data_IF_511125140205
#
_entry.id   IF_511125140205
#
_cell.length_a   1.000
_cell.length_b   1.000
_cell.length_c   1.000
_cell.angle_alpha   90.00
_cell.angle_beta   90.00
_cell.angle_gamma   90.00
#
_symmetry.space_group_name_H-M   'P 1'
#
loop_
_entity.id
_entity.type
_entity.pdbx_description
1 polymer ?
#
# COMPACT_ATOMS: atom_id res chain seq x y z
N UNK A 1 2.40 -30.25 -7.56
CA UNK A 1 3.02 -30.37 -8.72
C UNK A 1 4.55 -30.08 -8.90
N UNK A 2 5.01 -31.35 -7.89
CA UNK A 2 6.12 -31.77 -7.45
C UNK A 2 6.69 -32.48 -9.21
N UNK A 3 7.93 -31.54 -9.61
CA UNK A 3 8.70 -31.18 -10.74
C UNK A 3 7.82 -31.32 -12.15
N UNK A 4 7.09 -30.13 -11.81
CA UNK A 4 6.30 -30.06 -13.14
C UNK A 4 6.89 -28.87 -13.86
N UNK A 5 6.93 -28.99 -15.13
CA UNK A 5 7.37 -27.85 -15.83
C UNK A 5 6.31 -26.81 -16.54
N UNK A 6 6.98 -25.66 -15.86
CA UNK A 6 6.28 -24.55 -15.50
C UNK A 6 6.67 -23.16 -15.83
N UNK A 7 8.15 -23.71 -16.94
CA UNK A 7 8.73 -22.96 -17.53
C UNK A 7 7.72 -21.54 -18.43
N UNK A 8 8.34 -20.21 -18.62
CA UNK A 8 7.29 -19.25 -19.32
C UNK A 8 5.74 -19.16 -18.86
N UNK A 9 5.50 -19.78 -17.83
CA UNK A 9 3.90 -20.18 -17.36
C UNK A 9 3.63 -18.18 -17.41
N UNK A 10 2.00 -17.91 -17.13
CA UNK A 10 1.65 -16.61 -16.78
C UNK A 10 0.74 -17.53 -15.26
N UNK A 11 1.32 -17.54 -14.41
CA UNK A 11 0.60 -17.73 -13.03
C UNK A 11 0.00 -16.49 -12.69
N UNK A 12 -0.25 -15.39 -13.36
CA UNK A 12 -1.06 -14.33 -12.58
C UNK A 12 -2.53 -14.26 -11.76
N UNK A 13 -2.00 -13.98 -10.66
CA UNK A 13 -2.94 -14.50 -10.18
C UNK A 13 -3.79 -15.71 -9.62
N UNK A 14 -2.93 -16.48 -9.91
CA UNK A 14 -3.05 -17.87 -9.87
C UNK A 14 -3.07 -18.13 -8.08
N UNK A 15 -3.52 -19.23 -7.50
CA UNK A 15 -3.75 -19.86 -6.21
C UNK A 15 -3.06 -20.90 -6.28
N UNK A 16 -1.44 -20.88 -5.46
CA UNK A 16 -0.79 -22.15 -5.42
C UNK A 16 -0.70 -21.60 -4.01
N UNK A 17 -1.65 -21.71 -3.06
CA UNK A 17 -1.49 -21.80 -1.37
C UNK A 17 -1.23 -23.61 -1.24
N UNK A 18 -0.24 -24.01 0.16
CA UNK A 18 -0.16 -25.38 0.45
C UNK A 18 0.29 -26.37 -1.14
N UNK A 19 0.84 -25.59 -1.91
CA UNK A 19 1.11 -26.56 -2.69
C UNK A 19 2.32 -27.05 -3.12
N UNK A 20 2.65 -28.05 -3.01
CA UNK A 20 4.21 -28.86 -3.43
C UNK A 20 4.34 -28.92 -5.02
N UNK A 21 5.61 -27.98 -4.72
CA UNK A 21 6.32 -27.60 -6.23
C UNK A 21 7.54 -27.85 -6.13
N UNK A 22 7.56 -28.99 -5.25
CA UNK A 22 9.29 -29.20 -4.82
C UNK A 22 10.13 -29.77 -6.42
N UNK A 23 10.92 -29.35 -6.66
CA UNK A 23 11.64 -29.32 -8.20
C UNK A 23 11.07 -28.61 -9.44
N UNK A 24 10.06 -27.89 -9.09
CA UNK A 24 9.22 -27.32 -10.18
C UNK A 24 10.26 -26.64 -11.15
N UNK A 25 9.87 -26.26 -12.13
CA UNK A 25 10.51 -25.33 -13.35
C UNK A 25 9.49 -24.17 -13.75
N UNK A 26 10.30 -23.33 -12.55
CA UNK A 26 9.39 -21.94 -13.16
C UNK A 26 10.30 -20.26 -14.35
N UNK A 27 11.31 -21.57 -14.56
CA UNK A 27 12.02 -20.23 -16.01
C UNK A 27 11.40 -19.80 -16.24
N UNK A 28 11.59 -18.33 -16.53
CA UNK A 28 10.59 -16.68 -17.52
C UNK A 28 9.29 -17.32 -16.74
N UNK A 29 8.93 -17.88 -16.11
CA UNK A 29 7.82 -17.27 -14.90
C UNK A 29 6.99 -16.11 -14.80
N UNK A 30 5.49 -16.14 -15.44
CA UNK A 30 5.58 -14.60 -14.73
C UNK A 30 4.29 -14.87 -13.33
N UNK A 31 4.74 -14.56 -12.02
CA UNK A 31 4.06 -14.86 -10.58
C UNK A 31 3.56 -13.79 -9.99
N UNK A 32 2.71 -12.84 -11.07
CA UNK A 32 2.35 -11.28 -10.47
C UNK A 32 1.06 -11.56 -9.65
N UNK A 33 0.86 -10.94 -8.84
CA UNK A 33 -0.29 -10.95 -7.61
C UNK A 33 -0.73 -12.85 -7.20
N UNK A 34 0.20 -13.42 -7.58
CA UNK A 34 -0.08 -15.15 -7.28
C UNK A 34 0.30 -15.16 -5.37
N UNK A 35 -0.87 -15.97 -4.70
CA UNK A 35 -0.72 -16.52 -3.60
C UNK A 35 0.24 -17.65 -3.72
N UNK A 36 1.05 -17.62 -2.85
CA UNK A 36 2.04 -18.64 -2.69
C UNK A 36 2.16 -18.99 -1.18
N UNK A 37 1.45 -18.86 -0.43
CA UNK A 37 0.73 -18.70 1.30
C UNK A 37 1.50 -20.86 0.97
N UNK A 38 2.11 -20.33 2.14
CA UNK A 38 2.24 -22.12 2.42
C UNK A 38 3.31 -23.19 1.80
N UNK A 39 3.34 -22.78 0.21
CA UNK A 39 4.06 -23.36 -0.89
C UNK A 39 5.29 -23.57 -0.82
N UNK A 40 5.67 -24.90 -1.26
CA UNK A 40 6.67 -25.53 -0.61
C UNK A 40 7.51 -25.23 -2.01
N UNK A 41 8.88 -24.86 -2.51
CA UNK A 41 9.00 -24.76 -3.56
C UNK A 41 10.91 -25.50 -3.19
N UNK A 42 11.11 -26.32 -2.64
CA UNK A 42 12.24 -27.35 -2.44
C UNK A 42 13.24 -26.95 -3.69
N UNK A 43 14.15 -26.96 -3.58
CA UNK A 43 15.10 -27.36 -5.11
C UNK A 43 14.30 -26.93 -6.70
N UNK A 44 13.54 -25.80 -5.89
CA UNK A 44 12.57 -25.15 -7.68
C UNK A 44 13.64 -24.24 -8.18
N UNK A 45 13.06 -24.44 -9.81
CA UNK A 45 14.27 -23.44 -10.67
C UNK A 45 13.37 -22.02 -10.95
N UNK A 46 13.80 -21.19 -9.84
CA UNK A 46 13.07 -19.24 -10.54
C UNK A 46 14.30 -18.56 -11.93
N UNK A 47 15.00 -19.36 -12.36
CA UNK A 47 15.50 -18.39 -13.30
C UNK A 47 14.78 -17.29 -14.28
N UNK A 48 15.30 -16.05 -14.06
CA UNK A 48 14.27 -15.25 -14.77
C UNK A 48 12.93 -14.89 -14.22
N UNK A 49 12.31 -15.69 -13.26
CA UNK A 49 11.21 -15.47 -12.79
C UNK A 49 10.91 -13.94 -12.48
N UNK A 50 9.70 -13.71 -12.67
CA UNK A 50 8.93 -12.50 -12.15
C UNK A 50 7.96 -12.33 -11.22
N UNK A 51 8.70 -12.38 -10.29
CA UNK A 51 7.41 -11.94 -8.87
C UNK A 51 7.00 -10.68 -9.00
N UNK A 52 5.76 -10.09 -8.84
CA UNK A 52 5.11 -8.90 -8.66
C UNK A 52 4.11 -8.88 -7.53
N UNK A 53 4.67 -8.85 -6.14
CA UNK A 53 3.15 -8.49 -5.67
C UNK A 53 2.49 -10.01 -4.89
N UNK A 54 3.85 -10.60 -4.98
CA UNK A 54 3.81 -12.20 -4.69
C UNK A 54 3.01 -12.22 -3.00
N UNK A 55 2.36 -13.54 -2.69
CA UNK A 55 2.29 -13.28 -1.51
C UNK A 55 3.13 -14.68 -0.92
N UNK A 56 4.32 -14.03 -0.61
CA UNK A 56 4.83 -15.31 0.15
C UNK A 56 4.67 -15.61 1.66
N UNK A 57 4.08 -15.78 2.19
CA UNK A 57 3.41 -16.03 3.71
C UNK A 57 3.69 -17.09 3.85
N UNK A 58 4.76 -17.94 4.94
CA UNK A 58 4.88 -19.48 4.98
C UNK A 58 5.54 -20.16 4.03
N UNK A 59 5.72 -19.84 2.98
CA UNK A 59 6.71 -20.30 1.81
C UNK A 59 8.02 -20.70 2.18
N UNK A 60 8.37 -21.65 1.69
CA UNK A 60 9.52 -22.58 1.82
C UNK A 60 10.64 -22.47 0.62
N UNK A 61 11.38 -21.67 0.25
CA UNK A 61 12.43 -21.08 -0.74
C UNK A 61 13.68 -22.23 -0.34
N UNK A 62 13.99 -23.65 0.72
CA UNK A 62 15.26 -23.44 0.59
C UNK A 62 15.95 -24.66 -0.48
N UNK A 63 16.80 -24.59 -1.05
CA UNK A 63 17.26 -24.85 -2.26
C UNK A 63 16.87 -24.69 -3.47
N UNK A 64 16.08 -23.18 -3.48
CA UNK A 64 15.68 -23.13 -5.00
C UNK A 64 17.11 -22.78 -5.57
N UNK A 65 16.82 -22.52 -7.14
CA UNK A 65 17.86 -21.89 -7.92
C UNK A 65 16.74 -20.01 -8.12
N UNK A 66 18.14 -19.33 -8.17
CA UNK A 66 17.91 -17.71 -8.70
C UNK A 66 18.63 -17.43 -9.67
N UNK A 67 18.20 -16.58 -10.63
CA UNK A 67 18.92 -16.12 -11.57
C UNK A 67 18.09 -14.95 -12.29
N UNK A 68 18.92 -13.73 -12.42
CA UNK A 68 18.05 -12.73 -13.03
C UNK A 68 16.38 -12.77 -12.40
N UNK A 69 16.37 -13.05 -11.47
CA UNK A 69 14.73 -13.07 -10.98
C UNK A 69 14.41 -12.13 -10.53
N UNK A 70 13.62 -11.51 -10.35
CA UNK A 70 12.76 -10.27 -9.94
C UNK A 70 11.75 -10.02 -8.72
N UNK A 71 12.19 -9.46 -7.79
CA UNK A 71 11.58 -9.41 -7.15
C UNK A 71 10.93 -7.76 -6.61
N UNK A 72 9.17 -7.34 -7.03
CA UNK A 72 8.72 -6.69 -6.89
C UNK A 72 7.54 -6.13 -5.89
N UNK A 73 7.83 -5.06 -5.11
CA UNK A 73 6.86 -5.02 -4.38
C UNK A 73 6.02 -6.17 -3.39
N UNK A 74 6.82 -7.64 -2.85
CA UNK A 74 6.74 -8.61 -2.40
C UNK A 74 7.07 -8.46 -0.59
N UNK A 75 6.44 -9.13 0.69
CA UNK A 75 7.11 -8.86 1.28
C UNK A 75 7.66 -10.42 1.58
N UNK A 76 8.71 -10.77 2.23
CA UNK A 76 9.64 -11.32 2.44
C UNK A 76 9.81 -11.89 3.54
N UNK A 77 9.35 -11.34 4.27
CA UNK A 77 9.32 -11.19 6.11
C UNK A 77 9.09 -12.87 6.46
N UNK A 78 7.75 -13.26 6.00
CA UNK A 78 7.30 -14.64 6.51
C UNK A 78 7.84 -15.73 5.38
N UNK A 79 9.10 -15.74 4.55
CA UNK A 79 9.45 -16.46 3.66
C UNK A 79 10.57 -17.24 4.09
N UNK A 80 10.41 -18.82 4.16
CA UNK A 80 11.34 -19.38 4.49
C UNK A 80 12.26 -20.12 3.93
N UNK A 81 13.54 -20.07 4.58
CA UNK A 81 14.88 -20.86 3.55
C UNK A 81 15.38 -20.18 2.97
N UNK A 82 15.59 -18.54 3.10
CA UNK A 82 16.22 -17.37 2.15
C UNK A 82 17.37 -17.77 2.41
N UNK A 83 17.69 -17.93 3.25
CA UNK A 83 19.51 -18.19 3.36
C UNK A 83 19.84 -19.56 2.85
N UNK A 84 19.00 -20.41 2.46
CA UNK A 84 19.79 -21.26 1.60
C UNK A 84 18.99 -21.56 0.19
N UNK A 85 18.94 -20.33 -0.26
CA UNK A 85 18.32 -19.89 -1.69
C UNK A 85 19.70 -20.13 -2.43
N UNK A 86 20.23 -20.95 -3.61
CA UNK A 86 20.83 -20.92 -4.55
C UNK A 86 21.13 -19.80 -5.52
N UNK A 87 22.24 -19.21 -5.58
CA UNK A 87 22.50 -17.88 -6.21
C UNK A 87 23.00 -18.35 -7.84
N UNK A 88 22.60 -18.14 -8.93
CA UNK A 88 22.80 -18.63 -10.49
C UNK A 88 23.36 -17.69 -10.65
N UNK A 89 23.20 -16.42 -11.05
CA UNK A 89 23.18 -15.05 -11.27
C UNK A 89 22.76 -14.18 -10.29
N UNK A 90 22.86 -12.81 -10.78
CA UNK A 90 22.30 -11.54 -9.92
C UNK A 90 20.73 -11.50 -10.36
N UNK A 91 20.28 -11.11 -9.27
CA UNK A 91 18.88 -10.87 -9.64
C UNK A 91 18.36 -9.86 -8.78
N UNK A 92 16.80 -8.99 -8.95
CA UNK A 92 16.88 -7.91 -8.56
C UNK A 92 15.90 -7.97 -7.35
N UNK A 93 15.99 -7.65 -6.28
CA UNK A 93 14.80 -6.80 -5.40
C UNK A 93 15.27 -5.11 -4.95
N UNK A 94 13.17 -5.14 -5.58
CA UNK A 94 13.68 -3.75 -5.64
C UNK A 94 13.19 -3.23 -4.21
N UNK A 95 13.33 -1.96 -3.93
CA UNK A 95 13.27 -0.99 -2.74
C UNK A 95 12.13 -1.24 -2.03
N UNK A 96 11.16 -1.17 -2.89
CA UNK A 96 9.47 -1.62 -2.64
C UNK A 96 9.16 -2.70 -2.16
N UNK A 97 10.13 -3.81 -2.19
CA UNK A 97 10.35 -5.16 -1.33
C UNK A 97 10.84 -5.18 -0.53
N UNK A 98 12.13 -4.20 -0.04
CA UNK A 98 12.66 -3.79 1.10
C UNK A 98 12.32 -3.20 2.56
N UNK A 99 11.28 -2.57 1.57
CA UNK A 99 10.63 -1.77 2.31
C UNK A 99 9.01 -2.72 3.28
N UNK A 100 8.36 -3.46 2.09
CA UNK A 100 7.41 -4.17 2.21
C UNK A 100 7.69 -5.29 3.14
N UNK A 101 8.85 -5.47 3.64
CA UNK A 101 9.57 -6.72 4.19
C UNK A 101 9.99 -5.76 5.15
N UNK A 102 9.57 -4.42 5.45
CA UNK A 102 10.09 -4.16 7.46
C UNK A 102 12.13 -3.69 7.42
N UNK A 103 12.52 -4.13 6.67
CA UNK A 103 13.48 -4.24 6.44
C UNK A 103 14.43 -5.47 7.03
N UNK A 104 13.52 -6.32 7.15
CA UNK A 104 13.90 -7.40 7.65
C UNK A 104 14.16 -9.13 6.65
N UNK A 105 14.44 -8.81 5.55
CA UNK A 105 15.38 -9.33 4.59
C UNK A 105 16.07 -9.77 5.32
N UNK A 106 17.40 -11.20 5.25
CA UNK A 106 18.17 -11.85 5.34
C UNK A 106 19.10 -11.33 4.53
N UNK A 107 20.54 -10.75 5.38
CA UNK A 107 21.27 -10.05 4.46
C UNK A 107 22.25 -11.21 3.80
N UNK A 108 22.61 -12.47 3.90
CA UNK A 108 22.84 -13.36 3.52
C UNK A 108 22.56 -13.50 1.83
N UNK A 109 21.17 -13.33 2.20
CA UNK A 109 20.14 -13.67 1.05
C UNK A 109 20.20 -11.85 -0.09
N UNK A 110 20.17 -10.97 0.45
CA UNK A 110 20.70 -9.75 -0.23
C UNK A 110 21.71 -9.72 -0.80
N UNK A 111 23.17 -10.47 -0.17
CA UNK A 111 24.00 -9.95 -0.18
C UNK A 111 24.58 -11.52 -1.85
N UNK A 112 23.61 -12.44 -1.74
CA UNK A 112 23.53 -13.55 -2.65
C UNK A 112 22.57 -13.27 -3.86
N UNK A 113 21.90 -12.06 -3.96
CA UNK A 113 20.84 -11.57 -4.77
C UNK A 113 22.35 -10.50 -5.90
N UNK A 114 22.95 -10.23 -5.41
CA UNK A 114 23.91 -9.05 -5.47
C UNK A 114 24.12 -7.79 -5.38
N UNK A 115 23.40 -7.79 -4.07
CA UNK A 115 23.36 -6.37 -3.01
C UNK A 115 24.74 -5.87 -2.45
N UNK A 116 25.09 -4.51 -2.43
CA UNK A 116 26.56 -4.69 -1.36
C UNK A 116 25.66 -4.92 0.12
N UNK A 117 27.17 -5.61 0.92
CA UNK A 117 26.89 -5.53 2.20
C UNK A 117 26.36 -4.24 3.41
N UNK A 118 27.00 -2.97 2.05
CA UNK A 118 25.98 -1.55 3.00
C UNK A 118 24.53 -1.42 2.40
N UNK A 119 23.81 -2.46 1.91
CA UNK A 119 22.47 -2.69 2.13
C UNK A 119 21.78 -3.05 3.67
N UNK A 120 22.63 -3.48 4.03
CA UNK A 120 22.05 -3.94 5.55
C UNK A 120 21.84 -2.61 6.42
N UNK A 121 22.65 -1.42 6.46
CA UNK A 121 22.70 -0.47 6.96
C UNK A 121 21.41 0.73 6.20
N UNK A 122 20.92 -0.04 5.05
CA UNK A 122 19.32 0.55 4.77
C UNK A 122 18.35 -0.01 5.75
N UNK A 123 18.46 -1.40 5.26
CA UNK A 123 17.40 -2.57 6.25
C UNK A 123 17.18 -1.76 7.46
N UNK A 124 18.32 -1.52 8.93
CA UNK A 124 18.48 -1.08 9.57
C UNK A 124 18.44 0.13 9.77
N UNK A 125 17.83 0.88 8.57
CA UNK A 125 17.38 2.39 9.01
C UNK A 125 15.82 2.59 8.69
N UNK A 126 15.33 1.08 7.74
CA UNK A 126 14.23 0.77 7.74
C UNK A 126 13.59 0.24 8.80
N UNK A 127 14.26 -0.72 9.21
CA UNK A 127 13.45 -1.36 10.61
C UNK A 127 13.26 -0.43 11.58
N UNK A 128 11.98 -0.71 12.02
CA UNK A 128 11.97 0.39 13.24
C UNK A 128 10.64 1.57 12.31
N UNK A 129 10.84 1.71 11.09
CA UNK A 129 10.15 2.89 10.57
C UNK A 129 9.37 2.24 10.43
N UNK A 130 7.72 2.57 10.11
CA UNK A 130 6.49 2.34 9.81
C UNK A 130 6.27 1.98 8.26
N UNK A 131 6.51 0.75 7.69
CA UNK A 131 6.34 0.38 6.20
C UNK A 131 6.64 1.61 5.03
N UNK A 132 7.39 1.75 4.44
CA UNK A 132 7.60 2.84 3.85
C UNK A 132 6.94 3.24 2.59
N UNK A 133 6.09 2.10 2.12
CA UNK A 133 5.53 1.98 1.11
C UNK A 133 3.87 2.45 1.44
N UNK A 134 4.09 3.80 1.31
CA UNK A 134 2.30 4.41 1.44
C UNK A 134 2.10 4.49 2.44
N UNK A 135 2.33 5.08 3.60
CA UNK A 135 1.44 5.04 4.80
C UNK A 135 0.02 5.59 4.40
N UNK A 136 -0.61 5.90 3.88
CA UNK A 136 -1.19 6.67 3.46
C UNK A 136 -1.74 7.13 2.02
N UNK A 137 -2.89 7.34 0.78
CA UNK A 137 -2.97 7.73 0.15
C UNK A 137 -3.82 9.04 -0.02
N UNK A 138 -3.99 10.21 -0.29
CA UNK A 138 -4.82 11.20 -0.72
C UNK A 138 -5.77 11.24 -1.60
N UNK A 139 -6.98 10.41 -1.92
CA UNK A 139 -8.41 11.03 -2.95
C UNK A 139 -8.46 12.22 -2.86
N UNK A 140 -8.79 13.08 -3.88
CA UNK A 140 -9.10 14.42 -4.12
C UNK A 140 -10.14 14.06 -5.51
N UNK A 141 -10.65 15.56 -6.11
CA UNK A 141 -10.92 16.16 -7.12
C UNK A 141 -9.83 16.70 -7.66
N UNK A 142 -9.91 17.14 -9.30
CA UNK A 142 -9.44 17.56 -9.35
C UNK A 142 -9.26 19.14 -9.28
N UNK A 143 -10.13 19.73 -8.82
CA UNK A 143 -10.21 20.86 -7.81
C UNK A 143 -9.32 21.18 -6.46
N UNK A 144 -9.01 20.04 -5.72
CA UNK A 144 -8.74 20.47 -4.80
C UNK A 144 -7.03 19.56 -4.51
N UNK A 145 -6.50 19.39 -5.68
CA UNK A 145 -5.27 19.06 -6.01
C UNK A 145 -4.55 20.14 -5.28
N UNK A 146 -4.54 21.22 -5.74
CA UNK A 146 -3.39 22.28 -4.83
C UNK A 146 -3.07 21.91 -3.64
N UNK A 147 -4.65 21.71 -3.13
CA UNK A 147 -4.26 21.48 -1.23
C UNK A 147 -4.06 20.50 -1.13
N UNK A 148 -4.24 19.50 -1.76
CA UNK A 148 -4.37 17.65 -1.65
C UNK A 148 -2.41 17.58 -2.09
N UNK A 149 -1.36 18.57 -2.67
CA UNK A 149 -0.15 18.23 -2.73
C UNK A 149 0.33 19.65 -1.47
N UNK A 150 0.01 20.45 -1.08
CA UNK A 150 -0.05 20.64 0.16
C UNK A 150 -0.03 20.40 1.44
N UNK A 151 -1.15 19.54 1.54
CA UNK A 151 -1.14 19.10 2.27
C UNK A 151 -0.16 17.71 2.39
N UNK A 152 -0.16 17.05 1.53
CA UNK A 152 1.14 15.74 1.50
C UNK A 152 2.56 16.27 1.78
N UNK A 153 2.79 17.70 1.27
CA UNK A 153 4.17 18.02 1.83
C UNK A 153 4.17 18.18 3.23
N UNK A 154 3.26 18.67 3.86
CA UNK A 154 3.35 18.58 4.90
C UNK A 154 3.19 17.40 6.27
N UNK A 155 2.34 16.73 5.49
CA UNK A 155 2.29 15.28 5.94
C UNK A 155 3.78 14.78 6.20
N UNK A 156 4.42 14.90 4.71
CA UNK A 156 6.02 13.79 4.28
C UNK A 156 7.01 14.61 5.83
N UNK A 157 6.98 16.13 6.14
CA UNK A 157 7.65 16.82 6.74
C UNK A 157 7.64 16.09 8.35
N UNK A 158 6.54 15.58 8.24
CA UNK A 158 5.99 15.00 9.78
C UNK A 158 6.51 13.17 9.71
N UNK A 159 6.34 12.72 8.61
CA UNK A 159 7.00 11.47 8.43
C UNK A 159 6.12 10.50 8.05
N UNK A 160 4.48 11.21 7.80
CA UNK A 160 4.23 10.37 7.22
C UNK A 160 4.25 10.64 5.80
N UNK A 161 4.67 9.14 4.75
CA UNK A 161 3.91 9.36 3.46
C UNK A 161 3.28 8.74 3.26
N UNK A 162 2.85 10.22 2.15
CA UNK A 162 1.39 10.29 1.17
C UNK A 162 1.38 10.55 -0.18
N UNK A 163 0.83 9.53 -1.30
CA UNK A 163 0.43 9.94 -2.62
C UNK A 163 -1.09 10.59 -2.71
N UNK A 164 -0.97 11.59 -3.21
CA UNK A 164 -2.29 12.26 -3.86
C UNK A 164 -2.85 11.49 -5.63
N UNK A 165 -3.80 11.01 -5.38
CA UNK A 165 -4.19 10.54 -6.65
C UNK A 165 -6.24 11.07 -6.92
N UNK A 166 -5.58 12.24 -7.84
CA UNK A 166 -6.54 13.01 -8.30
C UNK A 166 -7.29 11.79 -9.48
N UNK A 167 -8.48 12.51 -10.26
CA UNK A 167 -8.95 12.56 -11.13
C UNK A 167 -7.96 12.47 -12.60
N UNK A 168 -7.41 13.01 -12.62
CA UNK A 168 -6.36 13.31 -13.69
C UNK A 168 -4.94 12.07 -13.52
N UNK A 169 -4.76 11.96 -12.24
CA UNK A 169 -3.59 11.07 -12.57
C UNK A 169 -4.47 9.52 -12.48
N UNK A 170 -5.72 9.19 -12.32
CA UNK A 170 -6.77 8.50 -12.63
C UNK A 170 -6.88 8.29 -14.23
N UNK A 171 -7.08 9.44 -15.18
CA UNK A 171 -7.27 9.49 -16.26
C UNK A 171 -5.96 9.17 -16.96
N UNK A 172 -5.04 9.39 -16.61
CA UNK A 172 -3.50 9.01 -17.10
C UNK A 172 -3.17 7.60 -17.75
N UNK A 173 -3.03 7.67 -19.32
CA UNK A 173 -3.08 5.55 -20.05
C UNK A 173 -1.58 5.43 -19.33
N UNK A 174 -0.46 5.91 -19.30
CA UNK A 174 0.71 5.84 -18.81
C UNK A 174 0.43 5.35 -17.15
N UNK A 175 -0.36 5.46 -16.46
CA UNK A 175 -0.89 4.74 -15.33
C UNK A 175 -1.35 3.54 -15.28
N UNK A 176 -2.69 3.20 -16.34
CA UNK A 176 -3.50 2.68 -16.42
C UNK A 176 -3.04 1.62 -17.47
N UNK A 177 -1.70 1.46 -17.84
CA UNK A 177 -1.28 0.42 -18.97
C UNK A 177 -1.53 -1.31 -18.08
N UNK A 178 -1.94 -1.10 -16.88
CA UNK A 178 -2.29 -3.05 -16.89
C UNK A 178 -4.08 -2.54 -16.12
N UNK A 179 -4.45 -2.23 -16.24
CA UNK A 179 -5.99 -2.35 -15.62
C UNK A 179 -7.13 -2.27 -17.20
N UNK A 180 -7.79 -2.63 -17.06
CA UNK A 180 -9.41 -3.10 -17.90
C UNK A 180 -10.27 -1.90 -17.35
N UNK A 181 -10.10 -1.92 -15.89
CA UNK A 181 -11.37 -0.60 -15.59
C UNK A 181 -10.83 0.03 -14.19
N UNK A 182 -11.42 1.17 -14.02
CA UNK A 182 -10.69 1.94 -13.22
C UNK A 182 -11.24 1.44 -11.68
N UNK A 183 -12.31 0.44 -11.96
CA UNK A 183 -12.56 -0.50 -10.16
C UNK A 183 -11.54 -1.53 -10.06
N UNK A 184 -10.57 -1.69 -11.03
CA UNK A 184 -9.50 -2.29 -10.57
C UNK A 184 -8.49 -1.59 -10.58
N UNK A 185 -8.24 -0.45 -10.81
CA UNK A 185 -6.92 -0.27 -10.48
C UNK A 185 -7.10 0.45 -8.94
N UNK A 186 -8.59 1.02 -8.29
CA UNK A 186 -8.95 1.96 -7.12
C UNK A 186 -8.68 -0.04 -5.92
N UNK A 187 -9.27 -0.93 -6.58
CA UNK A 187 -8.99 -1.64 -5.51
C UNK A 187 -7.25 -2.04 -5.47
N UNK A 188 -6.63 -1.91 -6.46
CA UNK A 188 -5.25 -2.62 -6.61
C UNK A 188 -4.92 -1.13 -5.53
N UNK A 189 -5.01 0.65 -5.66
CA UNK A 189 -4.20 1.13 -4.76
C UNK A 189 -4.76 1.07 -3.17
N UNK A 190 -6.39 0.35 -2.70
CA UNK A 190 -6.79 0.26 -1.32
C UNK A 190 -6.05 -0.60 -1.38
N UNK A 191 -5.29 -2.03 -1.88
CA UNK A 191 -4.43 -2.82 -1.36
C UNK A 191 -3.13 -2.58 -1.07
N UNK A 192 -2.78 -1.29 -2.13
CA UNK A 192 -1.20 -1.29 -1.64
C UNK A 192 -1.11 -0.10 -0.35
N UNK A 193 -2.32 0.71 0.29
CA UNK A 193 -2.17 1.57 1.20
C UNK A 193 -2.62 0.81 2.23
N UNK A 194 -2.46 1.59 3.41
CA UNK A 194 -2.97 0.97 4.71
C UNK A 194 -4.01 2.02 4.99
N UNK A 195 -4.02 3.08 4.61
CA UNK A 195 -4.76 4.39 5.14
C UNK A 195 -4.77 5.05 3.97
N UNK A 196 -6.16 5.73 3.95
CA UNK A 196 -6.97 6.62 3.15
C UNK A 196 -7.61 7.86 3.76
N UNK A 197 -6.81 9.42 2.74
CA UNK A 197 -7.13 9.96 3.19
C UNK A 197 -7.96 10.66 2.44
N UNK A 198 -9.66 11.10 2.69
CA UNK A 198 -10.19 11.79 1.16
C UNK A 198 -10.65 13.11 1.66
N UNK A 199 -10.63 13.65 0.55
CA UNK A 199 -10.45 15.41 0.91
C UNK A 199 -11.74 15.81 0.40
N UNK A 200 -12.37 15.81 1.78
CA UNK A 200 -14.15 16.66 1.35
C UNK A 200 -14.31 17.97 1.69
N UNK A 201 -14.28 18.43 0.39
CA UNK A 201 -14.71 19.86 -0.36
C UNK A 201 -15.79 20.14 -0.76
N UNK A 202 -16.41 21.25 -0.33
CA UNK A 202 -17.48 21.85 -1.37
C UNK A 202 -17.93 21.20 -2.85
N UNK A 203 -16.55 21.36 -3.44
CA UNK A 203 -16.22 20.93 -4.80
C UNK A 203 -15.86 19.55 -5.21
N UNK A 204 -15.50 18.89 -4.68
CA UNK A 204 -15.05 17.29 -5.24
C UNK A 204 -15.64 16.18 -3.94
N UNK A 205 -16.30 16.34 -2.57
CA UNK A 205 -16.89 15.34 -1.94
C UNK A 205 -17.82 14.43 -2.68
N UNK A 206 -18.60 15.00 -3.58
CA UNK A 206 -19.74 14.06 -4.51
C UNK A 206 -19.76 13.83 -6.01
N UNK A 207 -18.16 14.03 -6.20
CA UNK A 207 -17.76 13.44 -7.83
C UNK A 207 -17.72 11.56 -7.44
N UNK A 208 -18.53 11.45 -8.21
CA UNK A 208 -18.83 9.61 -8.30
C UNK A 208 -16.83 8.89 -8.48
N UNK A 209 -15.84 9.24 -8.87
CA UNK A 209 -14.75 9.30 -8.54
C UNK A 209 -14.15 8.78 -7.14
N UNK A 210 -14.60 9.58 -6.20
CA UNK A 210 -14.29 9.75 -4.35
C UNK A 210 -15.17 8.92 -3.81
N UNK A 211 -16.11 9.53 -4.51
CA UNK A 211 -17.68 8.21 -3.54
C UNK A 211 -17.01 7.02 -3.51
N UNK A 212 -16.54 6.49 -4.82
CA UNK A 212 -16.42 4.80 -5.55
C UNK A 212 -15.20 4.89 -4.54
N UNK A 213 -14.28 5.34 -4.44
CA UNK A 213 -12.90 5.27 -3.08
C UNK A 213 -13.34 5.02 -2.05
N UNK A 214 -14.48 6.05 -1.54
CA UNK A 214 -15.12 5.93 -0.59
C UNK A 214 -15.39 4.68 -0.04
N UNK A 215 -16.21 3.61 -1.13
CA UNK A 215 -17.16 2.85 -0.89
C UNK A 215 -16.05 1.43 -0.68
N UNK A 216 -14.63 0.97 -1.50
CA UNK A 216 -13.79 0.53 -1.23
C UNK A 216 -12.99 0.52 -0.21
N UNK A 217 -12.62 1.69 0.42
CA UNK A 217 -12.02 2.12 1.51
C UNK A 217 -13.30 1.53 3.02
N UNK A 218 -14.21 1.47 3.05
CA UNK A 218 -15.18 1.34 3.81
C UNK A 218 -15.26 -0.52 4.01
N UNK A 219 -15.11 -1.01 2.67
CA UNK A 219 -15.21 -2.36 2.58
C UNK A 219 -14.27 -3.33 3.13
N UNK A 220 -13.08 -2.66 3.10
CA UNK A 220 -11.65 -3.09 3.66
C UNK A 220 -11.62 -3.13 4.88
N UNK A 221 -12.40 -1.40 5.40
CA UNK A 221 -12.37 -1.21 7.08
C UNK A 221 -13.62 -2.58 7.86
N UNK A 222 -14.18 -2.76 7.11
CA UNK A 222 -15.00 -3.71 7.83
C UNK A 222 -14.71 -5.01 8.10
N UNK A 223 -13.68 -5.51 6.48
CA UNK A 223 -12.52 -6.80 6.62
C UNK A 223 -11.69 -7.43 7.30
N UNK A 224 -11.26 -5.92 8.00
CA UNK A 224 -9.57 -6.08 8.38
C UNK A 224 -9.67 -5.43 9.79
N UNK A 225 -10.69 -5.08 10.50
CA UNK A 225 -10.96 -4.53 11.80
C UNK A 225 -10.31 -3.15 12.11
N UNK A 226 -9.68 -2.43 10.72
CA UNK A 226 -8.41 -1.36 10.83
C UNK A 226 -9.06 -0.12 10.49
N UNK A 227 -8.91 1.15 11.06
CA UNK A 227 -9.05 2.34 10.41
C UNK A 227 -8.26 2.33 9.46
N UNK A 228 -8.80 2.80 7.90
CA UNK A 228 -8.79 2.71 6.75
C UNK A 228 -8.87 4.20 6.58
N UNK A 229 -10.04 4.81 6.59
CA UNK A 229 -10.67 6.05 5.87
C UNK A 229 -10.35 7.61 7.03
N UNK A 230 -9.65 8.31 6.34
CA UNK A 230 -9.47 9.92 7.22
C UNK A 230 -10.44 10.51 6.49
N UNK A 231 -11.08 11.66 6.86
CA UNK A 231 -11.68 12.80 5.99
C UNK A 231 -11.11 13.83 6.81
N UNK A 232 -10.64 14.73 5.82
CA UNK A 232 -10.16 16.22 5.80
C UNK A 232 -10.63 17.10 5.00
N UNK A 233 -11.11 18.64 5.96
CA UNK A 233 -12.21 19.48 5.38
C UNK A 233 -11.22 20.63 4.90
N UNK A 234 -11.06 21.08 3.92
CA UNK A 234 -10.21 22.01 3.78
C UNK A 234 -11.40 23.16 3.56
N UNK A 235 -12.62 23.67 3.44
CA UNK A 235 -13.79 24.51 3.59
C UNK A 235 -14.86 23.78 4.25
N UNK A 236 -15.82 24.33 4.00
CA UNK A 236 -17.32 23.67 4.88
C UNK A 236 -18.06 23.14 4.40
N UNK A 237 -17.60 22.18 3.31
CA UNK A 237 -18.30 21.23 2.75
C UNK A 237 -18.66 19.91 3.11
N UNK A 238 -17.83 19.55 4.73
CA UNK A 238 -18.24 18.31 5.57
C UNK A 238 -19.10 18.78 6.24
N UNK A 239 -19.25 20.53 6.58
CA UNK A 239 -19.99 20.90 7.50
C UNK A 239 -21.27 20.99 7.23
N UNK A 240 -21.61 21.07 6.15
CA UNK A 240 -22.79 20.87 5.32
C UNK A 240 -23.12 20.23 4.35
N UNK A 241 -23.12 18.67 4.06
CA UNK A 241 -22.87 18.18 3.15
C UNK A 241 -24.12 17.74 2.43
N UNK A 242 -24.00 18.07 1.11
CA UNK A 242 -25.29 18.46 0.32
C UNK A 242 -25.92 16.78 -0.27
N UNK A 243 -25.21 15.84 0.00
CA UNK A 243 -25.76 14.25 -0.42
C UNK A 243 -26.16 13.54 0.75
N UNK A 244 -26.95 12.61 0.73
CA UNK A 244 -27.20 11.55 1.79
C UNK A 244 -25.89 11.00 1.94
N UNK A 245 -25.17 10.06 1.40
CA UNK A 245 -24.10 9.79 1.80
C UNK A 245 -22.90 10.44 2.17
N UNK A 246 -22.86 11.57 1.83
CA UNK A 246 -21.79 12.59 2.36
C UNK A 246 -22.43 12.26 3.99
N UNK A 247 -23.11 12.62 3.71
CA UNK A 247 -24.05 13.03 5.67
C UNK A 247 -23.63 11.76 6.21
N UNK A 248 -23.60 10.54 5.94
CA UNK A 248 -23.69 9.53 6.88
C UNK A 248 -22.09 9.18 7.01
N UNK A 249 -21.49 9.60 5.60
CA UNK A 249 -20.08 9.59 5.83
C UNK A 249 -19.39 10.69 6.95
N UNK A 250 -19.68 11.73 7.42
CA UNK A 250 -19.10 12.90 8.80
C UNK A 250 -19.82 12.22 9.35
N UNK A 251 -21.09 11.21 9.29
CA UNK A 251 -21.48 10.66 11.03
C UNK A 251 -20.38 9.64 11.63
N UNK A 252 -20.22 8.80 10.59
CA UNK A 252 -19.67 7.84 11.01
C UNK A 252 -18.12 7.81 11.44
N UNK A 253 -17.14 9.31 10.75
CA UNK A 253 -15.81 8.86 10.83
C UNK A 253 -15.07 10.43 11.52
N UNK A 254 -14.40 9.81 12.01
CA UNK A 254 -13.51 11.74 12.34
C UNK A 254 -13.06 12.39 11.62
N UNK A 255 -13.22 13.90 11.57
CA UNK A 255 -13.28 14.61 10.60
C UNK A 255 -12.08 15.62 10.98
N UNK A 256 -11.03 15.98 10.18
CA UNK A 256 -9.67 16.57 10.45
C UNK A 256 -10.32 18.25 9.91
N UNK A 257 -10.32 19.73 10.54
CA UNK A 257 -10.45 20.54 10.36
C UNK A 257 -9.63 21.27 9.51
N UNK A 258 -9.16 21.28 8.35
CA UNK A 258 -8.01 21.99 7.87
C UNK A 258 -8.18 23.39 6.73
N UNK A 259 -9.35 23.71 7.51
CA UNK A 259 -10.65 25.23 7.14
C UNK A 259 -9.61 26.65 6.62
N UNK A 260 -8.53 26.46 8.04
CA UNK A 260 -7.12 27.30 8.42
C UNK A 260 -6.05 26.93 7.84
N UNK A 261 -6.05 26.49 6.21
CA UNK A 261 -5.11 26.19 5.29
C UNK A 261 -4.48 27.60 4.99
N UNK A 262 -5.63 28.19 4.74
CA UNK A 262 -5.09 29.44 3.77
C UNK A 262 -5.20 30.57 4.77
N UNK A 263 -5.75 31.05 6.18
CA UNK A 263 -6.01 32.02 6.70
C UNK A 263 -5.72 31.87 8.31
N UNK A 264 -5.54 30.27 8.65
CA UNK A 264 -5.13 30.06 10.22
C UNK A 264 -3.88 29.23 10.58
N UNK A 265 -2.73 29.62 9.91
CA UNK A 265 -1.55 29.04 9.94
C UNK A 265 -1.31 28.19 11.36
N UNK A 266 -1.66 28.81 12.84
CA UNK A 266 -1.72 27.96 14.01
C UNK A 266 -2.78 26.59 14.21
N UNK A 267 -3.92 27.15 13.75
CA UNK A 267 -5.01 25.96 13.65
C UNK A 267 -4.64 25.09 12.89
N UNK A 268 -4.32 25.33 11.74
CA UNK A 268 -4.07 24.44 10.71
C UNK A 268 -3.13 23.29 11.13
N UNK A 269 -1.77 24.08 11.73
CA UNK A 269 -0.70 22.95 11.76
C UNK A 269 -1.24 22.29 13.31
N UNK A 270 -1.75 22.60 13.84
CA UNK A 270 -2.09 22.02 15.13
C UNK A 270 -3.07 20.52 14.75
N UNK A 271 -4.10 20.75 13.69
CA UNK A 271 -4.92 20.04 13.22
C UNK A 271 -4.32 18.91 12.24
N UNK A 272 -2.98 19.15 11.31
CA UNK A 272 -2.20 18.40 10.55
C UNK A 272 -1.63 17.64 11.52
N UNK A 273 -1.03 17.94 13.35
CA UNK A 273 -0.17 17.39 13.85
C UNK A 273 -1.01 16.09 14.34
N UNK A 274 -1.96 16.36 14.55
CA UNK A 274 -3.01 15.47 15.21
C UNK A 274 -3.79 14.06 13.92
N UNK A 275 -3.78 15.20 12.87
CA UNK A 275 -3.76 13.60 11.59
C UNK A 275 -3.09 13.08 11.62
N UNK A 276 -1.42 13.66 11.35
CA UNK A 276 -0.32 12.67 11.48
C UNK A 276 -0.02 11.54 12.51
N UNK A 277 -0.14 12.13 13.44
CA UNK A 277 -0.42 11.00 14.76
C UNK A 277 -1.51 10.10 14.79
N UNK A 278 -2.33 10.27 14.51
CA UNK A 278 -4.22 8.93 13.80
C UNK A 278 -3.23 8.43 12.84
N UNK A 279 -2.69 8.88 11.61
CA UNK A 279 -2.22 8.50 10.69
C UNK A 279 -1.09 7.11 11.00
N UNK A 280 0.00 7.03 12.14
CA UNK A 280 0.78 6.59 12.69
C UNK A 280 0.14 5.39 13.41
N UNK A 281 -0.65 5.71 13.99
CA UNK A 281 -1.48 4.96 15.24
C UNK A 281 -2.20 3.99 14.54
N UNK A 282 -2.94 2.56 14.53
CA UNK A 282 -3.19 1.58 14.12
C UNK A 282 -4.67 1.67 14.66
N UNK A 283 -4.98 2.76 15.61
CA UNK A 283 -6.23 2.93 16.15
C UNK A 283 -6.56 4.96 16.00
N UNK A 284 -7.62 4.89 15.77
CA UNK A 284 -7.97 6.43 16.10
C UNK A 284 -7.78 6.89 17.22
N UNK A 285 -7.51 8.19 16.95
CA UNK A 285 -7.00 9.16 18.22
C UNK A 285 -8.49 9.20 18.77
N UNK A 286 -8.60 9.01 20.18
CA UNK A 286 -9.64 8.72 21.09
C UNK A 286 -10.55 10.20 20.81
N UNK A 287 -11.76 9.77 19.98
CA UNK A 287 -12.54 11.38 19.47
C UNK A 287 -12.88 12.09 20.83
N UNK A 288 -12.30 12.89 21.22
CA UNK A 288 -12.63 13.82 22.40
C UNK A 288 -13.74 14.20 21.11
N UNK A 289 -14.98 14.42 20.98
CA UNK A 289 -15.97 14.93 21.11
C UNK A 289 -16.08 15.91 20.83
N UNK A 290 -16.04 17.26 20.67
CA UNK A 290 -16.67 18.34 20.56
C UNK A 290 -18.54 18.45 20.88
N UNK A 291 -19.11 17.75 21.78
CA UNK A 291 -20.83 17.85 21.54
C UNK A 291 -20.71 19.56 21.61
N UNK A 292 -21.12 19.97 20.46
CA UNK A 292 -21.39 21.65 19.99
C UNK A 292 -23.24 21.11 20.61
N UNK A 293 -22.91 21.44 22.22
CA UNK A 293 -24.60 21.98 22.73
C UNK A 293 -25.20 22.91 21.54
N UNK A 294 -26.08 22.38 21.19
CA UNK A 294 -27.17 23.05 20.13
C UNK A 294 -28.13 23.75 21.33
N UNK A 295 -27.79 24.65 21.87
CA UNK A 295 -28.97 25.69 22.25
C UNK A 295 -30.14 25.93 21.40
N UNK A 296 -31.17 25.57 21.29
CA UNK A 296 -32.88 26.02 20.56
C UNK A 296 -32.28 27.16 19.98
#
# INVERSE_FOLDING_TARGET
>A
LVNANLSRANLTGADLTDADLTGASFEGATLARTDLTNAVFKDSDFFQAQFRNANFSGAQLAGCSLGYTVFQDCDLRLAQGLDHVRHDAPSTVGLDTIYRSGGEISVPFLTGVGLPVSVAAVQTAISGEPSILGDCFIACSDKDDEFAQALKSDLQTRGVRCWVFSERVRGNPLVNRHSTSDQEEVERWVRYYKKMIVVGSTAGLDTEAVLNDITQAKERQQSTDRWVLFLVSPDDGLGKPASRSARNLVAEHVVFDLRGYRDDRQAYAAEIERLAEALKQDQPASAGVPVHDGQL
#
